data_IF_148793723981
#
_entry.id   IF_148793723981
#
_cell.length_a   1.000
_cell.length_b   1.000
_cell.length_c   1.000
_cell.angle_alpha   90.00
_cell.angle_beta   90.00
_cell.angle_gamma   90.00
#
_symmetry.space_group_name_H-M   'P 1'
#
loop_
_entity.id
_entity.type
_entity.pdbx_description
1 polymer ?
#
# COMPACT_ATOMS: atom_id res chain seq x y z
N UNK A 1 28.89 2.54 -4.18
CA UNK A 1 28.31 3.53 -4.10
C UNK A 1 27.75 3.81 -2.88
N UNK A 2 26.92 4.55 -2.18
CA UNK A 2 26.42 4.65 -1.23
C UNK A 2 24.86 5.66 -1.33
N UNK A 3 23.92 5.54 -1.25
CA UNK A 3 22.94 6.55 -0.98
C UNK A 3 22.82 7.68 -0.33
N UNK A 4 22.55 8.46 -0.31
CA UNK A 4 22.62 9.77 0.22
C UNK A 4 21.55 9.79 1.73
N UNK A 5 22.54 9.57 2.81
CA UNK A 5 21.70 9.26 4.14
C UNK A 5 20.93 10.43 4.77
N UNK A 6 20.43 10.99 4.25
CA UNK A 6 19.96 12.71 4.34
C UNK A 6 18.76 12.37 4.20
N UNK A 7 18.86 11.72 2.50
CA UNK A 7 17.82 12.10 1.53
C UNK A 7 16.71 10.88 1.67
N UNK A 8 17.29 9.73 2.43
CA UNK A 8 16.88 8.39 2.88
C UNK A 8 16.44 8.34 3.61
N UNK A 9 16.66 9.05 4.64
CA UNK A 9 16.32 9.50 5.77
C UNK A 9 14.72 9.97 6.22
N UNK A 10 15.18 11.53 5.35
CA UNK A 10 13.58 12.53 5.49
C UNK A 10 12.55 11.47 4.17
N UNK A 11 13.20 10.57 3.27
CA UNK A 11 11.90 10.15 2.52
C UNK A 11 10.80 8.80 3.21
N UNK A 12 11.92 8.36 4.40
CA UNK A 12 11.83 6.82 5.18
C UNK A 12 10.97 7.63 6.21
N UNK A 13 11.03 8.83 6.76
CA UNK A 13 9.98 9.59 7.65
C UNK A 13 9.06 10.74 7.25
N UNK A 14 9.11 10.79 5.68
CA UNK A 14 7.94 11.48 4.57
C UNK A 14 7.02 11.19 3.99
N UNK A 15 7.53 10.24 3.42
CA UNK A 15 6.77 9.15 2.37
C UNK A 15 5.87 7.90 2.58
N UNK A 16 4.63 7.84 3.04
CA UNK A 16 3.71 6.89 2.70
C UNK A 16 3.61 6.21 1.87
N UNK A 17 2.99 6.69 0.84
CA UNK A 17 2.84 5.99 -0.53
C UNK A 17 2.00 6.88 -1.48
N UNK A 18 0.89 6.48 -2.09
CA UNK A 18 -0.25 7.44 -2.91
C UNK A 18 -1.04 7.40 -2.75
N UNK A 19 -1.50 8.30 -3.81
CA UNK A 19 -3.25 8.71 -3.55
C UNK A 19 -3.41 9.64 -3.00
N UNK A 20 -4.56 9.28 -2.38
CA UNK A 20 -5.09 11.04 -1.56
C UNK A 20 -6.03 10.16 0.07
N UNK A 21 -5.78 10.41 0.82
CA UNK A 21 -6.18 10.10 1.71
C UNK A 21 -7.63 11.17 2.35
N UNK A 22 -8.39 11.66 1.41
CA UNK A 22 -9.64 11.84 1.17
C UNK A 22 -10.49 11.05 0.39
N UNK A 23 -9.68 9.89 0.06
CA UNK A 23 -10.02 8.98 -0.36
C UNK A 23 -11.29 8.32 0.58
N UNK A 24 -12.07 7.35 -0.06
CA UNK A 24 -13.28 6.59 0.36
C UNK A 24 -12.24 5.05 0.66
N UNK A 25 -11.55 4.58 -0.09
CA UNK A 25 -10.55 3.57 -0.30
C UNK A 25 -9.14 3.31 0.31
N UNK A 26 -9.11 3.12 1.30
CA UNK A 26 -7.77 2.70 2.25
C UNK A 26 -7.46 1.33 1.74
N UNK A 27 -5.55 1.20 1.18
CA UNK A 27 -5.23 -0.35 1.15
C UNK A 27 -3.71 0.13 1.75
N UNK A 28 -3.52 -0.88 2.77
CA UNK A 28 -2.45 -0.41 3.59
C UNK A 28 -1.30 -1.67 3.59
N UNK A 29 -0.30 -1.93 2.87
CA UNK A 29 0.64 -3.27 2.88
C UNK A 29 1.59 -2.59 4.01
N UNK A 30 2.49 -4.01 3.84
CA UNK A 30 3.84 -3.87 5.35
C UNK A 30 4.57 -3.41 3.93
N UNK A 31 5.08 -3.56 3.04
CA UNK A 31 6.41 -2.63 2.04
C UNK A 31 6.45 -2.91 0.78
N UNK A 32 6.52 -1.78 0.00
CA UNK A 32 6.15 -1.69 -1.46
C UNK A 32 7.45 -2.72 -2.46
N UNK A 33 6.97 -4.00 -3.32
CA UNK A 33 7.97 -4.60 -3.95
C UNK A 33 9.20 -3.74 -4.78
N UNK A 34 10.10 -4.33 -5.28
CA UNK A 34 11.15 -3.56 -5.83
C UNK A 34 12.25 -3.61 -5.13
N UNK A 35 13.27 -2.34 -5.22
CA UNK A 35 14.44 -2.34 -4.72
C UNK A 35 15.14 -3.30 -4.54
N UNK A 36 15.26 -4.13 -5.93
CA UNK A 36 16.64 -5.39 -6.23
C UNK A 36 17.80 -4.77 -6.39
N UNK A 37 18.00 -3.34 -6.34
CA UNK A 37 19.52 -3.00 -6.56
C UNK A 37 19.25 -1.48 -6.18
N UNK A 38 20.80 -0.70 -6.22
CA UNK A 38 21.21 0.79 -5.88
C UNK A 38 20.60 1.70 -6.43
N UNK A 39 20.81 1.34 -8.04
CA UNK A 39 19.67 2.30 -8.68
C UNK A 39 18.27 2.50 -8.79
N UNK A 40 17.22 1.57 -8.67
CA UNK A 40 16.28 1.26 -8.60
C UNK A 40 16.38 2.50 -6.94
N UNK A 41 15.83 1.75 -6.42
CA UNK A 41 16.10 2.99 -4.84
C UNK A 41 16.76 4.17 -5.30
N UNK A 42 17.55 4.75 -5.70
CA UNK A 42 18.56 6.06 -6.50
C UNK A 42 17.45 6.62 -6.89
N UNK A 43 16.29 6.21 -8.07
CA UNK A 43 15.38 6.49 -9.22
C UNK A 43 14.15 6.67 -8.42
N UNK A 44 13.92 5.71 -7.29
CA UNK A 44 12.88 6.34 -6.63
C UNK A 44 12.78 7.66 -5.49
N UNK A 45 13.71 7.23 -4.79
CA UNK A 45 14.56 8.91 -4.50
C UNK A 45 14.09 9.98 -4.63
N UNK A 46 15.26 10.16 -6.07
CA UNK A 46 15.34 10.92 -6.77
C UNK A 46 13.64 11.27 -7.66
N UNK A 47 13.11 10.67 -8.08
CA UNK A 47 11.70 10.74 -8.40
C UNK A 47 10.43 11.13 -7.23
N UNK A 48 10.70 11.03 -6.10
CA UNK A 48 9.90 11.43 -4.98
C UNK A 48 10.39 13.51 -4.59
N UNK A 49 12.04 13.56 -4.89
CA UNK A 49 12.34 14.64 -4.57
C UNK A 49 11.85 15.80 -6.20
N UNK A 50 11.51 15.30 -7.33
CA UNK A 50 10.78 15.64 -8.28
C UNK A 50 9.43 15.74 -8.34
N UNK A 51 9.02 15.39 -7.43
CA UNK A 51 7.67 14.96 -7.29
C UNK A 51 7.07 16.31 -6.29
N UNK A 52 8.01 16.59 -5.30
CA UNK A 52 7.90 18.00 -4.44
C UNK A 52 8.16 17.39 -2.46
N UNK A 53 8.40 15.97 -2.52
CA UNK A 53 8.75 15.75 -1.11
C UNK A 53 7.60 15.03 -0.70
N UNK A 54 6.17 14.51 -0.91
CA UNK A 54 5.20 14.94 -0.57
C UNK A 54 4.92 13.40 0.54
N UNK A 55 4.22 13.17 1.26
CA UNK A 55 3.61 12.30 1.74
C UNK A 55 3.11 11.29 1.25
N UNK A 56 2.03 11.69 0.74
CA UNK A 56 1.38 10.61 -0.49
C UNK A 56 1.79 11.25 -2.33
N UNK A 57 1.96 10.14 -3.22
CA UNK A 57 2.44 11.18 -4.74
C UNK A 57 1.45 10.16 -5.62
N UNK A 58 1.42 11.45 -6.61
CA UNK A 58 0.41 10.42 -7.72
C UNK A 58 1.19 9.27 -8.04
N UNK A 59 0.80 8.28 -8.23
CA UNK A 59 1.28 6.94 -8.17
C UNK A 59 1.67 7.08 -10.09
N UNK A 60 0.69 7.48 -10.92
CA UNK A 60 1.29 7.81 -12.25
C UNK A 60 2.33 8.19 -12.11
N UNK A 61 2.49 9.36 -11.70
CA UNK A 61 3.93 10.30 -12.37
C UNK A 61 4.92 9.97 -11.63
N UNK A 62 4.84 9.28 -10.36
CA UNK A 62 5.76 8.28 -9.86
C UNK A 62 6.55 7.43 -10.93
N UNK A 63 5.37 6.33 -11.18
CA UNK A 63 5.68 5.65 -11.99
C UNK A 63 6.70 5.71 -13.29
N UNK A 64 5.77 7.00 -14.24
CA UNK A 64 6.56 7.28 -15.48
C UNK A 64 8.09 8.13 -14.93
N UNK A 65 8.29 8.50 -13.77
CA UNK A 65 9.57 9.27 -13.10
C UNK A 65 10.68 7.55 -13.26
N UNK A 66 10.30 6.76 -12.85
CA UNK A 66 11.12 5.46 -11.91
C UNK A 66 10.97 4.72 -13.51
N UNK A 67 10.36 5.20 -14.30
CA UNK A 67 10.77 4.17 -15.94
C UNK A 67 9.68 2.49 -15.95
N UNK A 68 8.17 3.06 -15.08
CA UNK A 68 7.28 1.86 -15.51
C UNK A 68 6.13 2.39 -16.16
N UNK A 69 6.06 2.86 -17.37
CA UNK A 69 4.87 3.73 -17.73
C UNK A 69 3.63 2.39 -18.47
N UNK A 70 4.39 1.30 -18.59
CA UNK A 70 3.52 0.33 -19.43
C UNK A 70 2.21 -0.04 -17.91
N UNK A 71 2.70 0.51 -16.96
CA UNK A 71 1.44 0.29 -15.98
C UNK A 71 0.04 1.14 -16.31
N UNK A 72 -0.12 2.55 -16.67
CA UNK A 72 -0.60 3.46 -16.86
C UNK A 72 -0.45 4.12 -18.31
N UNK A 73 -0.33 3.42 -19.08
CA UNK A 73 -0.46 3.48 -20.61
C UNK A 73 -1.04 1.88 -21.37
N UNK A 74 -1.54 2.75 -22.85
CA UNK A 74 -2.12 1.80 -23.56
C UNK A 74 -0.88 1.12 -24.28
N UNK A 75 -1.03 -0.36 -24.41
CA UNK A 75 -2.10 -1.31 -23.84
C UNK A 75 -1.50 -1.20 -22.48
N UNK A 76 -2.87 -1.67 -21.59
CA UNK A 76 -2.36 -1.26 -20.13
C UNK A 76 -1.75 -2.43 -19.53
N UNK A 77 -0.70 -2.43 -18.66
CA UNK A 77 -0.27 -4.24 -17.95
C UNK A 77 -0.53 -3.83 -16.85
N UNK A 78 -1.71 -4.82 -16.41
CA UNK A 78 -1.95 -5.04 -14.98
C UNK A 78 -0.87 -5.58 -14.13
N UNK A 79 -1.04 -4.84 -12.90
CA UNK A 79 0.09 -5.08 -12.11
C UNK A 79 -1.21 -5.11 -10.96
N UNK A 80 -0.13 -6.94 -10.12
CA UNK A 80 -1.58 -8.20 -9.49
C UNK A 80 -1.47 -7.76 -8.63
N UNK A 81 -1.42 -6.31 -7.68
CA UNK A 81 -1.63 -6.02 -6.47
C UNK A 81 -3.01 -4.46 -6.65
N UNK A 82 -2.36 -3.80 -7.71
CA UNK A 82 -3.12 -2.68 -8.11
C UNK A 82 -4.75 -3.46 -8.42
N UNK A 83 -4.78 -4.75 -9.63
CA UNK A 83 -5.65 -4.93 -10.09
C UNK A 83 -6.58 -5.56 -9.38
N UNK A 84 -5.85 -6.50 -7.90
CA UNK A 84 -7.25 -6.93 -7.13
C UNK A 84 -7.96 -5.66 -5.76
N UNK A 85 -7.33 -4.92 -6.02
CA UNK A 85 -7.57 -3.50 -5.22
C UNK A 85 -8.45 -2.97 -5.48
N UNK A 86 -8.33 -2.63 -7.15
CA UNK A 86 -9.59 -2.43 -7.92
C UNK A 86 -10.94 -3.96 -8.04
N UNK A 87 -10.78 -4.41 -8.15
CA UNK A 87 -11.60 -5.55 -8.08
C UNK A 87 -12.30 -5.82 -6.98
N UNK A 88 -11.54 -5.40 -5.70
CA UNK A 88 -12.59 -5.60 -4.19
C UNK A 88 -13.64 -3.76 -4.23
N UNK A 89 -12.20 -3.23 -4.82
CA UNK A 89 -13.59 -1.78 -4.91
C UNK A 89 -14.89 -1.90 -5.87
N UNK A 90 -14.31 -2.21 -7.51
CA UNK A 90 -15.44 -2.73 -7.58
C UNK A 90 -16.61 -3.38 -7.25
N UNK A 91 -16.36 -4.76 -6.73
CA UNK A 91 -17.15 -5.30 -6.03
C UNK A 91 -18.18 -4.59 -5.10
N UNK A 92 -17.35 -3.84 -4.18
CA UNK A 92 -18.25 -3.30 -2.67
C UNK A 92 -18.76 -2.53 -3.48
N UNK A 93 -19.09 -1.65 -4.97
CA UNK A 93 -19.95 -0.92 -5.47
C UNK A 93 -21.23 -1.88 -6.24
N UNK A 94 -21.25 -2.93 -6.02
CA UNK A 94 -21.83 -3.87 -6.60
C UNK A 94 -22.10 -3.65 -8.36
N UNK A 95 -20.48 -3.51 -9.26
CA UNK A 95 -20.27 -3.36 -10.17
C UNK A 95 -19.55 -5.02 -10.23
N UNK A 96 -19.33 -5.28 -11.65
CA UNK A 96 -18.85 -6.24 -12.33
C UNK A 96 -17.82 -6.17 -12.65
N UNK A 97 -16.29 -6.91 -12.05
CA UNK A 97 -15.02 -6.28 -11.97
C UNK A 97 -14.66 -7.59 -13.37
N UNK A 98 -15.20 -6.88 -14.86
CA UNK A 98 -14.71 -7.06 -16.14
C UNK A 98 -13.15 -6.78 -16.26
N UNK A 99 -12.21 -7.72 -17.33
CA UNK A 99 -10.86 -7.52 -17.03
C UNK A 99 -10.73 -5.91 -17.65
N UNK A 100 -11.28 -5.46 -18.72
CA UNK A 100 -11.58 -4.08 -18.83
C UNK A 100 -11.53 -2.79 -18.10
N UNK A 101 -12.66 -3.06 -17.33
CA UNK A 101 -12.93 -1.92 -16.39
C UNK A 101 -11.91 -2.31 -15.15
N UNK A 102 -11.04 -3.66 -15.14
CA UNK A 102 -10.39 -3.23 -14.01
C UNK A 102 -8.69 -2.60 -14.40
N UNK A 103 -8.36 -2.61 -16.00
CA UNK A 103 -7.72 -2.14 -16.23
C UNK A 103 -7.52 -0.38 -16.67
N UNK A 104 -9.12 0.14 -16.60
CA UNK A 104 -9.17 1.39 -16.61
C UNK A 104 -9.28 2.17 -15.43
N UNK A 105 -10.09 0.82 -14.37
CA UNK A 105 -9.73 1.56 -12.84
C UNK A 105 -8.45 1.70 -12.43
N UNK A 106 -7.24 0.64 -12.72
CA UNK A 106 -5.63 0.92 -12.73
C UNK A 106 -5.25 1.98 -13.52
N UNK A 107 -5.87 2.42 -14.54
CA UNK A 107 -4.88 3.49 -15.24
C UNK A 107 -5.07 5.07 -14.80
N UNK A 108 -6.83 5.02 -14.81
CA UNK A 108 -7.00 6.51 -14.43
C UNK A 108 -7.61 6.55 -12.52
N UNK A 109 -7.58 5.41 -11.76
CA UNK A 109 -8.30 5.92 -10.69
C UNK A 109 -7.26 5.53 -9.69
N UNK A 110 -6.50 4.27 -9.45
CA UNK A 110 -5.51 3.84 -8.44
C UNK A 110 -4.42 4.62 -7.99
N UNK A 111 -4.41 4.91 -6.93
CA UNK A 111 -3.27 5.47 -6.45
C UNK A 111 -3.03 6.98 -7.03
N UNK A 112 -4.19 7.82 -7.47
CA UNK A 112 -4.18 8.83 -8.28
C UNK A 112 -4.42 9.82 -7.30
N UNK A 113 -3.88 11.12 -6.97
CA UNK A 113 -3.87 12.27 -6.22
C UNK A 113 -5.41 12.81 -6.01
N UNK A 114 -6.52 12.73 -7.03
CA UNK A 114 -7.84 13.29 -7.01
C UNK A 114 -8.66 11.76 -7.10
N UNK A 115 -8.62 11.00 -6.74
CA UNK A 115 -9.22 9.71 -6.88
C UNK A 115 -9.56 9.96 -5.73
N UNK A 116 -10.58 8.19 -5.13
CA UNK A 116 -11.37 7.95 -4.17
C UNK A 116 -10.33 6.45 -3.56
N UNK A 117 -8.55 6.96 -3.64
CA UNK A 117 -7.71 5.44 -3.22
C UNK A 117 -6.89 6.19 -2.34
N UNK A 118 -6.56 5.23 -1.64
CA UNK A 118 -5.51 5.64 -0.45
C UNK A 118 -4.52 4.27 -0.83
N UNK A 119 -3.47 4.16 -1.20
CA UNK A 119 -2.36 3.34 -0.56
C UNK A 119 -1.19 3.53 -0.35
N UNK A 120 -0.92 3.16 0.99
CA UNK A 120 -0.28 3.14 2.05
C UNK A 120 0.82 1.80 2.06
N UNK A 121 1.78 2.11 2.38
CA UNK A 121 3.11 0.89 3.19
C UNK A 121 3.44 1.26 4.76
N UNK A 122 3.28 0.40 5.64
CA UNK A 122 3.89 0.43 6.86
C UNK A 122 5.32 0.45 6.76
N UNK A 123 5.86 0.10 6.36
CA UNK A 123 7.53 -0.03 6.13
C UNK A 123 7.71 0.82 4.94
N UNK A 124 9.05 2.09 4.88
CA UNK A 124 8.82 3.22 3.42
C UNK A 124 9.77 2.28 3.13
N UNK A 125 10.83 2.02 2.89
CA UNK A 125 11.62 1.09 1.53
C UNK A 125 11.09 -0.04 1.39
N UNK A 126 11.26 0.02 -0.37
CA UNK A 126 10.94 -1.02 -0.90
C UNK A 126 11.94 -2.49 -0.66
N UNK A 127 11.66 -3.89 -0.98
CA UNK A 127 12.74 -4.10 -0.84
C UNK A 127 11.64 -5.90 -2.01
N UNK A 128 12.35 -6.39 -2.54
CA UNK A 128 12.95 -7.42 -3.35
C UNK A 128 11.64 -8.34 -2.78
N UNK A 129 11.59 -9.22 -1.86
CA UNK A 129 11.23 -9.67 -0.63
C UNK A 129 11.42 -9.60 0.80
N UNK A 130 10.83 -10.56 1.42
CA UNK A 130 10.41 -9.70 3.53
C UNK A 130 11.91 -10.90 3.40
N UNK A 131 12.80 -11.88 2.87
CA UNK A 131 14.17 -11.74 3.35
C UNK A 131 15.77 -11.63 2.61
N UNK A 132 15.19 -10.67 1.41
CA UNK A 132 16.39 -10.08 1.00
C UNK A 132 16.12 -8.70 1.96
N UNK A 133 17.70 -8.00 1.92
CA UNK A 133 17.93 -6.79 2.74
C UNK A 133 19.36 -6.35 2.27
N UNK A 134 19.23 -5.38 1.42
CA UNK A 134 20.62 -4.55 0.73
C UNK A 134 20.88 -3.82 1.14
N UNK A 135 20.36 -3.11 2.03
CA UNK A 135 19.79 -1.46 2.77
C UNK A 135 21.59 -1.66 3.78
N UNK A 136 21.81 -2.70 4.46
CA UNK A 136 23.13 -2.53 5.30
C UNK A 136 24.02 -2.48 4.47
N UNK A 137 24.44 -2.49 2.99
CA UNK A 137 25.52 -2.15 1.96
C UNK A 137 25.57 -0.67 1.04
N UNK A 138 24.39 -0.06 1.68
CA UNK A 138 23.59 1.05 0.88
C UNK A 138 24.01 2.13 1.62
N UNK A 139 23.69 1.95 3.07
CA UNK A 139 23.42 3.09 3.84
C UNK A 139 24.30 3.21 5.04
N UNK A 140 24.77 3.78 5.42
CA UNK A 140 25.47 3.90 7.17
C UNK A 140 24.23 4.34 8.28
N UNK A 141 23.05 4.33 8.05
CA UNK A 141 22.07 4.50 8.95
C UNK A 141 22.00 3.37 10.21
N UNK A 142 22.72 3.65 11.54
CA UNK A 142 22.58 2.46 12.09
C UNK A 142 21.66 1.19 12.16
N UNK A 143 20.27 1.84 11.79
CA UNK A 143 19.19 1.40 11.98
C UNK A 143 18.61 0.83 10.89
N UNK A 144 19.80 0.46 9.46
CA UNK A 144 19.39 -0.41 8.11
C UNK A 144 20.52 -1.33 8.34
N UNK A 145 21.08 -1.66 9.26
CA UNK A 145 22.27 -2.66 9.20
C UNK A 145 22.07 -4.07 8.61
N UNK A 146 20.44 -4.36 9.88
CA UNK A 146 19.77 -5.78 9.31
C UNK A 146 17.87 -5.41 9.34
N UNK A 147 17.12 -5.87 8.70
CA UNK A 147 15.64 -5.79 8.53
C UNK A 147 14.90 -5.90 9.73
N UNK A 148 15.17 -6.60 10.96
CA UNK A 148 14.92 -6.18 12.26
C UNK A 148 15.16 -4.76 12.41
N UNK A 149 16.82 -4.41 12.75
CA UNK A 149 16.55 -3.14 13.49
C UNK A 149 15.61 -1.70 12.45
N UNK A 150 15.84 -2.28 10.95
CA UNK A 150 14.91 -1.67 10.16
C UNK A 150 13.11 -1.51 10.63
N UNK A 151 12.43 -2.62 11.56
CA UNK A 151 11.33 -2.53 11.40
C UNK A 151 11.39 -2.01 12.91
N UNK A 152 12.27 -2.15 14.07
CA UNK A 152 11.87 -2.03 15.24
C UNK A 152 11.99 -0.50 15.15
N UNK A 153 12.68 0.21 14.05
CA UNK A 153 12.82 1.89 14.32
C UNK A 153 11.49 2.10 13.64
N UNK A 154 11.06 1.80 12.31
CA UNK A 154 10.22 2.18 11.63
C UNK A 154 8.67 2.28 11.99
N UNK A 155 8.40 0.96 12.20
CA UNK A 155 6.78 0.70 12.50
C UNK A 155 6.30 1.12 13.94
N UNK A 156 7.14 1.49 15.24
CA UNK A 156 6.51 2.46 16.22
C UNK A 156 5.63 3.83 15.92
N UNK A 157 6.00 4.78 14.82
CA UNK A 157 6.15 6.09 14.92
C UNK A 157 5.03 6.15 13.63
N UNK A 158 5.24 5.21 12.31
CA UNK A 158 4.87 5.01 11.14
C UNK A 158 3.19 4.33 11.52
N UNK A 159 3.03 3.63 12.44
CA UNK A 159 1.48 2.52 13.11
C UNK A 159 0.98 3.58 13.63
N UNK A 160 1.86 4.85 14.36
CA UNK A 160 0.83 6.04 14.98
C UNK A 160 0.55 6.81 13.84
N UNK A 161 1.30 7.36 13.12
CA UNK A 161 0.62 8.34 12.32
C UNK A 161 -0.34 7.51 11.34
N UNK A 162 -0.31 6.18 10.79
CA UNK A 162 -1.35 5.70 9.89
C UNK A 162 -2.54 6.04 10.49
N UNK A 163 -2.83 5.79 11.90
CA UNK A 163 -3.89 5.30 13.04
C UNK A 163 -4.10 7.06 13.00
N UNK A 164 -3.26 7.87 13.09
CA UNK A 164 -3.51 9.47 13.11
C UNK A 164 -4.74 9.64 11.81
N UNK A 165 -3.75 9.25 10.65
CA UNK A 165 -4.48 9.72 9.17
C UNK A 165 -5.56 8.97 9.13
N UNK A 166 -6.32 7.64 9.84
CA UNK A 166 -7.58 7.44 9.99
C UNK A 166 -8.20 7.98 10.40
N UNK A 167 -8.05 8.27 11.99
CA UNK A 167 -9.14 8.89 13.01
C UNK A 167 -9.45 10.25 12.05
N UNK A 168 -8.11 11.08 11.20
CA UNK A 168 -8.62 12.52 11.28
C UNK A 168 -9.39 11.91 9.25
N UNK A 169 -9.63 11.40 8.57
CA UNK A 169 -9.99 11.63 7.81
C UNK A 169 -11.23 10.19 7.41
N UNK A 170 -11.13 9.11 8.31
CA UNK A 170 -12.61 8.14 8.92
C UNK A 170 -12.58 7.68 6.94
N UNK A 171 -12.05 6.82 6.35
CA UNK A 171 -11.72 6.26 5.24
C UNK A 171 -13.24 4.89 5.27
N UNK A 172 -14.42 5.23 4.16
CA UNK A 172 -15.20 4.33 4.37
C UNK A 172 -15.20 2.72 4.55
N UNK A 173 -13.34 2.44 3.67
CA UNK A 173 -12.94 1.00 3.55
C UNK A 173 -11.59 1.31 3.84
N UNK A 174 -11.12 0.41 4.62
CA UNK A 174 -9.73 0.12 4.79
C UNK A 174 -9.56 -1.64 4.93
N UNK A 175 -8.70 -1.69 4.66
CA UNK A 175 -8.32 -2.91 3.70
C UNK A 175 -6.75 -3.40 4.02
N UNK A 176 -6.05 -4.06 4.77
CA UNK A 176 -4.84 -4.55 4.95
C UNK A 176 -4.41 -5.63 4.25
N UNK A 177 -2.92 -5.61 4.06
CA UNK A 177 -2.48 -6.62 2.80
C UNK A 177 -1.71 -7.34 3.29
N UNK A 178 -2.17 -9.03 3.82
CA UNK A 178 -1.68 -9.83 4.61
C UNK A 178 -1.88 -10.18 5.52
N UNK A 179 -2.35 -11.75 5.84
CA UNK A 179 -2.82 -12.31 7.27
C UNK A 179 -1.82 -12.07 7.97
N UNK A 180 -0.59 -12.62 7.71
CA UNK A 180 0.53 -13.08 8.60
C UNK A 180 0.74 -11.47 9.41
N UNK A 181 0.28 -10.63 8.90
CA UNK A 181 1.10 -9.31 10.07
C UNK A 181 -0.17 -8.39 11.01
N UNK A 182 -1.13 -10.02 11.34
CA UNK A 182 -2.41 -9.48 11.78
C UNK A 182 -2.11 -8.50 12.99
N UNK A 183 -1.27 -8.66 13.68
CA UNK A 183 -0.76 -7.87 14.93
C UNK A 183 -0.58 -6.60 14.48
N UNK A 184 0.58 -6.27 13.28
CA UNK A 184 0.74 -5.47 12.94
C UNK A 184 -0.81 -4.11 12.83
N UNK A 185 -1.65 -4.92 12.10
CA UNK A 185 -2.36 -4.11 11.18
C UNK A 185 -3.94 -3.95 12.61
N UNK A 186 -3.72 -4.53 13.63
CA UNK A 186 -4.67 -4.51 15.10
C UNK A 186 -4.25 -3.16 15.16
N UNK A 187 -3.03 -3.45 15.61
CA UNK A 187 -1.91 -2.03 16.41
C UNK A 187 -2.20 -0.82 15.26
N UNK A 188 -2.25 -0.87 13.59
CA UNK A 188 -2.54 0.32 13.13
C UNK A 188 -4.21 0.73 13.15
N UNK A 189 -5.04 0.06 13.33
CA UNK A 189 -6.41 -0.14 13.39
C UNK A 189 -7.13 0.12 14.46
N UNK A 190 -6.12 -0.10 15.46
CA UNK A 190 -6.30 0.45 17.08
C UNK A 190 -7.28 -0.46 17.62
N UNK A 191 -7.61 -0.36 19.14
CA UNK A 191 -8.30 -1.05 20.38
C UNK A 191 -9.44 -1.29 19.77
N UNK A 192 -10.22 -0.14 18.98
CA UNK A 192 -11.89 -0.10 19.03
C UNK A 192 -12.40 -1.16 18.29
N UNK A 193 -10.86 -1.46 17.36
CA UNK A 193 -11.73 -2.28 15.67
C UNK A 193 -11.40 -3.94 16.49
N UNK A 194 -12.22 -5.02 16.39
CA UNK A 194 -12.30 -6.20 16.94
C UNK A 194 -12.82 -6.37 15.24
N UNK A 195 -11.15 -7.47 15.57
CA UNK A 195 -11.43 -8.55 13.79
C UNK A 195 -11.92 -9.90 14.31
N UNK A 196 -12.90 -9.75 13.40
CA UNK A 196 -14.12 -11.59 13.40
C UNK A 196 -13.46 -12.46 11.78
N UNK A 197 -13.02 -13.37 12.48
CA UNK A 197 -12.28 -14.21 11.30
C UNK A 197 -13.64 -14.59 10.57
N UNK A 198 -13.52 -14.45 8.97
CA UNK A 198 -14.70 -14.95 8.24
C UNK A 198 -14.19 -16.18 7.87
N UNK A 199 -13.00 -16.93 7.82
CA UNK A 199 -12.46 -18.50 7.50
C UNK A 199 -11.46 -17.61 6.04
N UNK A 200 -11.82 -16.67 5.36
CA UNK A 200 -10.60 -16.55 4.39
C UNK A 200 -9.95 -14.97 5.17
N UNK A 201 -10.79 -14.01 5.74
CA UNK A 201 -10.20 -12.99 5.73
C UNK A 201 -10.76 -12.24 7.36
N UNK A 202 -10.31 -11.67 7.47
CA UNK A 202 -10.64 -10.71 8.94
C UNK A 202 -11.51 -9.39 8.65
N UNK A 203 -12.68 -9.53 9.24
CA UNK A 203 -13.37 -8.13 9.46
C UNK A 203 -13.79 -7.57 10.59
N UNK A 204 -13.58 -5.79 10.56
CA UNK A 204 -14.29 -5.82 11.30
C UNK A 204 -14.47 -4.07 11.12
N UNK A 205 -15.38 -3.38 12.53
CA UNK A 205 -15.77 -1.80 11.84
C UNK A 205 -15.54 -1.04 13.25
N UNK A 206 -15.45 0.39 12.96
CA UNK A 206 -15.38 0.98 13.82
C UNK A 206 -16.04 2.26 13.32
N UNK A 207 -16.32 3.29 13.99
CA UNK A 207 -16.53 4.86 13.69
C UNK A 207 -16.70 5.07 12.26
N UNK A 208 -17.69 4.35 11.26
CA UNK A 208 -17.87 4.28 10.10
C UNK A 208 -17.35 4.04 9.47
N UNK A 209 -15.93 3.43 9.48
CA UNK A 209 -15.14 2.58 8.62
C UNK A 209 -14.89 1.39 8.59
N UNK A 210 -15.47 0.20 7.56
CA UNK A 210 -14.68 -1.32 7.58
C UNK A 210 -13.48 -1.45 7.40
N UNK A 211 -13.05 -2.26 8.51
CA UNK A 211 -11.83 -2.87 8.27
C UNK A 211 -12.14 -4.36 7.88
N UNK A 212 -10.62 -4.63 6.80
CA UNK A 212 -10.75 -5.79 6.20
C UNK A 212 -8.98 -5.91 6.60
N UNK A 213 -8.59 -7.68 6.68
CA UNK A 213 -7.27 -7.94 6.95
C UNK A 213 -7.35 -9.26 5.83
N UNK A 214 -7.07 -8.92 4.29
CA UNK A 214 -7.03 -10.09 3.41
C UNK A 214 -5.49 -10.42 3.37
N UNK A 215 -5.63 -11.54 2.49
CA UNK A 215 -4.14 -12.54 2.27
C UNK A 215 -3.36 -11.39 1.01
N UNK A 216 -2.55 -11.15 0.99
CA UNK A 216 -1.78 -10.44 -0.02
C UNK A 216 -1.69 -11.20 -1.66
N UNK A 217 -1.89 -10.13 -2.22
CA UNK A 217 -2.51 -10.02 -3.47
C UNK A 217 -1.70 -11.26 -4.57
N UNK A 218 -0.32 -10.81 -3.87
CA UNK A 218 0.90 -11.79 -4.48
C UNK A 218 0.83 -13.81 -4.11
N UNK A 219 0.00 -13.75 -3.41
CA UNK A 219 -0.22 -14.96 -2.45
C UNK A 219 -0.45 -15.78 -3.60
N UNK A 220 0.57 -17.16 -4.20
CA UNK A 220 -0.39 -18.10 -4.99
C UNK A 220 -1.47 -19.11 -4.94
N UNK A 221 -1.79 -19.10 -6.41
CA UNK A 221 -3.31 -19.71 -6.21
C UNK A 221 -4.91 -18.82 -5.62
N UNK A 222 -4.57 -17.52 -5.72
CA UNK A 222 -5.66 -16.86 -5.52
C UNK A 222 -6.07 -16.37 -6.53
N UNK A 223 -7.65 -16.62 -6.40
CA UNK A 223 -8.34 -16.31 -7.64
C UNK A 223 -8.22 -14.71 -7.39
N UNK A 224 -9.14 -14.59 -8.98
CA UNK A 224 -10.17 -13.05 -8.63
C UNK A 224 -11.29 -13.00 -7.78
N UNK A 225 -11.89 -14.27 -7.64
CA UNK A 225 -13.37 -14.37 -7.23
C UNK A 225 -12.84 -14.08 -5.35
N UNK A 226 -11.74 -14.54 -4.98
CA UNK A 226 -11.53 -14.24 -3.27
C UNK A 226 -11.28 -12.49 -3.00
N UNK A 227 -10.85 -11.96 -4.03
CA UNK A 227 -11.05 -10.56 -3.95
C UNK A 227 -12.84 -9.47 -4.32
N UNK A 228 -13.33 -10.48 -4.87
CA UNK A 228 -15.04 -10.02 -5.46
C UNK A 228 -15.10 -10.46 -4.25
N UNK A 229 -15.45 -11.49 -4.08
CA UNK A 229 -15.76 -11.95 -2.43
C UNK A 229 -15.76 -10.67 -1.45
N UNK A 230 -14.44 -10.12 -0.91
CA UNK A 230 -14.14 -9.01 0.06
C UNK A 230 -14.84 -8.06 -0.74
N UNK A 231 -15.16 -7.68 -1.50
CA UNK A 231 -15.75 -6.43 -2.36
C UNK A 231 -17.28 -6.72 -2.01
N UNK A 232 -18.18 -7.97 -2.09
CA UNK A 232 -19.47 -8.35 -1.84
C UNK A 232 -19.65 -8.08 -0.76
N UNK A 233 -18.68 -8.72 0.10
CA UNK A 233 -19.05 -8.36 2.09
C UNK A 233 -18.81 -6.97 2.21
N UNK A 234 -18.29 -6.13 1.92
CA UNK A 234 -18.42 -5.06 2.14
C UNK A 234 -19.72 -3.95 1.23
N UNK A 235 -19.89 -4.67 1.10
CA UNK A 235 -21.21 -4.13 0.03
C UNK A 235 -22.65 -4.51 1.07
N UNK A 236 -22.63 -5.35 1.12
CA UNK A 236 -23.87 -5.72 2.18
C UNK A 236 -23.53 -5.32 3.35
N UNK A 237 -22.26 -4.78 4.14
CA UNK A 237 -21.76 -4.42 5.27
C UNK A 237 -22.65 -3.05 5.56
N UNK A 238 -22.50 -2.49 4.73
CA UNK A 238 -23.20 -1.13 4.89
C UNK A 238 -24.45 -0.60 5.27
#
# INVERSE_FOLDING_TARGET
MNLNDELLQHFMTTFYGSGNYSGDYWFVGMEEGGGNDLDQVTARLNAWVELGEAELVDIYKFHIKINYPEYFTDPVKLQRTWMQQARIILASKGLTAFTSVVKDYQRDIIGRQNSETCLLELLPLPSPSSVVWNYEHWSNLPFLKDRKAYREYCIPWRTEHIRSQISIYKPKVLVFLGLSYLEYWQAVAGQSVRFVDQGDYWAGQADGTNYIVAKHPATKGLSNAYFEKIGSYIYHSR
#
